data_IF_520604689353
#
_entry.id   IF_520604689353
#
_cell.length_a   1.000
_cell.length_b   1.000
_cell.length_c   1.000
_cell.angle_alpha   90.00
_cell.angle_beta   90.00
_cell.angle_gamma   90.00
#
_symmetry.space_group_name_H-M   'P 1'
#
loop_
_entity.id
_entity.type
_entity.pdbx_description
1 polymer ?
#
# COMPACT_ATOMS: atom_id res chain seq x y z
N UNK A 1 -20.85 34.62 -8.94
CA UNK A 1 -20.84 35.45 -8.66
C UNK A 1 -19.42 35.82 -9.51
N UNK A 2 -18.44 35.33 -10.33
CA UNK A 2 -17.03 34.96 -10.52
C UNK A 2 -16.30 35.38 -9.59
N UNK A 3 -16.33 35.44 -8.47
CA UNK A 3 -15.51 36.26 -7.39
C UNK A 3 -14.25 34.98 -6.92
N UNK A 4 -12.66 35.13 -6.64
CA UNK A 4 -12.11 34.33 -6.98
C UNK A 4 -12.21 33.75 -5.08
N UNK A 5 -12.36 32.53 -5.84
CA UNK A 5 -12.22 31.41 -4.69
C UNK A 5 -10.56 31.40 -3.76
N UNK A 6 -10.22 31.88 -2.71
CA UNK A 6 -9.33 31.82 -2.10
C UNK A 6 -9.56 30.41 -0.58
N UNK A 7 -10.28 29.94 -0.38
CA UNK A 7 -10.26 28.92 0.70
C UNK A 7 -9.64 27.48 0.10
N UNK A 8 -9.50 26.63 0.81
CA UNK A 8 -9.10 25.68 0.50
C UNK A 8 -10.03 24.80 -0.33
N UNK A 9 -10.02 23.45 -1.18
CA UNK A 9 -10.83 22.48 -1.60
C UNK A 9 -11.07 21.59 -0.57
N UNK A 10 -11.75 20.62 -1.09
CA UNK A 10 -12.77 19.25 -0.56
C UNK A 10 -12.02 18.22 -1.42
N UNK A 11 -11.22 18.44 -2.24
CA UNK A 11 -11.32 17.78 -3.63
C UNK A 11 -10.14 16.89 -3.16
N UNK A 12 -10.10 15.54 -3.33
CA UNK A 12 -9.13 14.23 -3.15
C UNK A 12 -7.75 14.44 -3.67
N UNK A 13 -7.06 14.51 -3.03
CA UNK A 13 -5.56 14.62 -3.26
C UNK A 13 -4.71 13.44 -3.74
N UNK A 14 -3.89 13.26 -4.75
CA UNK A 14 -2.96 12.05 -5.35
C UNK A 14 -2.35 11.75 -4.38
N UNK A 15 -2.03 10.05 -4.70
CA UNK A 15 -0.99 9.57 -3.99
C UNK A 15 -0.22 9.08 -4.78
N UNK A 16 0.79 9.08 -5.02
CA UNK A 16 1.96 8.27 -6.02
C UNK A 16 3.13 7.68 -4.96
N UNK A 17 3.24 6.33 -5.43
CA UNK A 17 4.18 5.73 -5.16
C UNK A 17 5.50 5.41 -6.27
N UNK A 18 6.29 5.55 -5.83
CA UNK A 18 7.46 5.73 -7.13
C UNK A 18 8.65 4.76 -5.95
N UNK A 19 8.94 3.56 -6.79
CA UNK A 19 10.15 2.49 -6.58
C UNK A 19 11.34 3.13 -7.27
N UNK A 20 12.45 3.05 -6.69
CA UNK A 20 13.78 3.28 -7.20
C UNK A 20 13.84 2.51 -8.16
N UNK A 21 14.67 2.89 -9.55
CA UNK A 21 14.92 1.50 -10.40
C UNK A 21 15.98 0.44 -9.66
N UNK A 22 17.15 1.04 -8.60
CA UNK A 22 17.95 0.14 -8.09
C UNK A 22 17.41 -0.54 -6.92
N UNK A 23 16.22 -0.26 -6.41
CA UNK A 23 15.85 -0.46 -4.81
C UNK A 23 14.64 -0.71 -5.28
N UNK A 24 14.11 -2.07 -5.44
CA UNK A 24 13.05 -2.33 -5.49
C UNK A 24 12.32 -2.97 -4.16
N UNK A 25 11.05 -2.87 -3.74
CA UNK A 25 10.32 -3.56 -2.78
C UNK A 25 10.57 -4.61 -2.58
N UNK A 26 11.14 -5.23 -1.67
CA UNK A 26 11.49 -6.88 -1.20
C UNK A 26 10.07 -7.51 -1.13
N UNK A 27 9.90 -8.31 -1.63
CA UNK A 27 8.20 -9.37 -1.59
C UNK A 27 7.30 -9.06 -2.57
N UNK A 28 7.21 -7.59 -3.56
CA UNK A 28 5.98 -7.23 -4.15
C UNK A 28 6.25 -7.45 -5.76
N UNK A 29 7.90 -7.93 -6.24
CA UNK A 29 7.65 -8.07 -7.61
C UNK A 29 7.57 -7.10 -9.08
N UNK A 30 7.54 -6.21 -8.40
CA UNK A 30 6.54 -4.74 -9.13
C UNK A 30 5.25 -4.84 -9.50
N UNK A 31 4.82 -5.51 -8.52
CA UNK A 31 3.16 -5.41 -8.66
C UNK A 31 2.54 -4.59 -7.39
N UNK A 32 2.81 -3.52 -7.23
CA UNK A 32 2.59 -3.06 -6.05
C UNK A 32 1.49 -2.02 -6.17
N UNK A 33 -0.16 -2.63 -5.67
CA UNK A 33 -1.00 -1.45 -6.08
C UNK A 33 -1.17 -1.01 -4.66
N UNK A 34 -1.78 0.66 -5.07
CA UNK A 34 -2.59 1.38 -3.86
C UNK A 34 -3.98 1.22 -3.95
N UNK A 35 -4.80 0.82 -2.73
CA UNK A 35 -5.94 0.74 -2.45
C UNK A 35 -6.64 1.96 -3.22
N UNK A 36 -7.67 1.46 -4.42
CA UNK A 36 -8.63 1.81 -4.77
C UNK A 36 -9.46 3.03 -4.39
N UNK A 37 -9.88 2.62 -3.35
CA UNK A 37 -11.28 3.68 -2.25
C UNK A 37 -11.16 3.17 -0.77
N UNK A 38 -11.20 4.15 -0.14
CA UNK A 38 -11.22 4.25 1.53
C UNK A 38 -9.73 4.88 1.82
N UNK A 39 -8.91 5.34 1.19
CA UNK A 39 -7.49 6.04 1.58
C UNK A 39 -7.99 7.51 2.07
N UNK A 40 -6.76 7.29 2.69
CA UNK A 40 -6.79 9.56 3.68
C UNK A 40 -5.52 9.21 4.25
N UNK A 41 -5.18 10.97 4.29
CA UNK A 41 -4.06 11.35 4.99
C UNK A 41 -3.33 10.37 6.34
N UNK A 42 -4.65 9.93 7.23
CA UNK A 42 -4.15 8.93 8.20
C UNK A 42 -3.61 7.98 7.73
N UNK A 43 -3.51 7.30 6.74
CA UNK A 43 -2.84 6.33 6.50
C UNK A 43 -1.61 6.27 5.58
N UNK A 44 -1.16 7.31 5.59
CA UNK A 44 0.28 7.63 4.80
C UNK A 44 1.81 7.31 6.06
N UNK A 45 1.22 7.63 7.35
CA UNK A 45 2.32 7.01 8.10
C UNK A 45 2.22 5.30 8.39
N UNK A 46 1.02 4.97 8.53
CA UNK A 46 1.06 3.31 8.67
C UNK A 46 1.32 2.61 7.57
N UNK A 47 1.33 2.75 6.39
CA UNK A 47 1.75 2.73 5.11
C UNK A 47 3.66 3.16 4.76
N UNK A 48 4.20 4.15 5.02
CA UNK A 48 5.79 4.04 5.31
C UNK A 48 5.87 3.07 6.55
N UNK A 49 5.53 3.27 7.59
CA UNK A 49 6.22 1.65 8.53
C UNK A 49 5.84 0.75 8.20
N UNK A 50 4.65 0.11 7.21
CA UNK A 50 4.87 -1.04 6.77
C UNK A 50 5.99 -0.99 5.19
N UNK A 51 6.27 -0.08 4.41
CA UNK A 51 7.82 0.28 3.87
C UNK A 51 9.22 -0.44 4.09
N UNK A 52 8.85 0.66 5.37
CA UNK A 52 10.12 0.15 6.10
C UNK A 52 10.20 -1.19 7.05
N UNK A 53 9.26 -2.30 7.20
CA UNK A 53 9.63 -3.45 7.88
C UNK A 53 8.91 -2.87 9.45
N UNK A 54 8.80 -1.92 9.47
CA UNK A 54 8.22 -1.40 11.15
C UNK A 54 6.69 -1.48 11.55
N UNK A 55 6.95 -2.08 13.18
CA UNK A 55 5.90 -2.58 13.59
C UNK A 55 4.41 -0.82 13.75
N UNK A 56 3.40 -0.59 13.47
CA UNK A 56 2.12 -0.23 13.55
C UNK A 56 2.04 0.08 14.66
N UNK A 57 2.09 1.64 16.16
CA UNK A 57 1.55 1.54 17.18
C UNK A 57 0.05 1.33 17.17
N UNK A 58 -0.13 0.88 18.09
CA UNK A 58 -2.24 0.31 18.18
C UNK A 58 -2.12 2.17 18.44
N UNK A 59 -2.10 3.80 18.69
CA UNK A 59 -2.70 4.49 18.16
C UNK A 59 -2.69 4.95 17.44
N UNK A 60 -1.93 4.51 16.03
CA UNK A 60 -2.46 4.65 14.61
C UNK A 60 -4.03 3.83 13.89
N UNK A 61 -5.01 4.46 13.73
CA UNK A 61 -6.03 4.45 13.83
C UNK A 61 -5.99 4.07 12.01
N UNK A 62 -5.26 4.58 11.64
CA UNK A 62 -4.93 4.18 9.90
C UNK A 62 -4.50 3.27 9.58
N UNK A 63 -4.80 2.72 7.76
CA UNK A 63 -4.03 1.49 7.57
C UNK A 63 -3.12 1.59 6.19
N UNK A 64 -2.39 0.60 5.90
CA UNK A 64 -1.42 0.71 5.20
C UNK A 64 -2.62 0.72 3.53
N UNK A 65 -1.80 1.75 2.71
CA UNK A 65 -2.43 2.30 1.30
C UNK A 65 -2.31 0.42 0.27
N UNK A 66 -1.10 0.08 1.14
CA UNK A 66 -0.50 -0.79 -0.15
C UNK A 66 -2.05 -2.33 0.37
N UNK A 67 -2.10 -2.63 -1.09
CA UNK A 67 -2.44 -4.23 -1.08
C UNK A 67 -2.13 -5.25 -1.21
N UNK A 68 -2.67 -6.36 -0.07
CA UNK A 68 -2.00 -7.47 -0.07
C UNK A 68 -1.83 -8.69 -1.40
N UNK A 69 -0.46 -9.24 -1.58
CA UNK A 69 -0.15 -9.44 -2.56
C UNK A 69 -1.12 -10.98 -2.53
N UNK A 70 -1.81 -10.78 -3.69
CA UNK A 70 -2.32 -12.46 -3.79
C UNK A 70 -1.59 -13.27 -4.35
N UNK A 71 -0.79 -14.18 -3.51
CA UNK A 71 -0.22 -15.40 -4.00
C UNK A 71 -1.19 -16.41 -4.47
N UNK A 72 -1.07 -17.16 -5.50
CA UNK A 72 -1.74 -18.80 -6.06
C UNK A 72 -1.44 -19.52 -4.52
N UNK A 73 -2.12 -20.09 -4.03
CA UNK A 73 -1.87 -20.68 -3.13
C UNK A 73 -1.12 -22.29 -3.76
N UNK A 74 -0.17 -22.29 -2.71
CA UNK A 74 0.58 -23.50 -3.93
C UNK A 74 -0.27 -24.98 -3.46
N UNK A 75 -0.23 -25.37 -4.48
CA UNK A 75 -1.12 -26.46 -5.01
C UNK A 75 -0.51 -27.75 -3.91
N UNK A 76 -1.21 -28.50 -3.12
CA UNK A 76 -0.96 -29.41 -2.50
C UNK A 76 -0.35 -30.09 -3.10
N UNK A 77 1.21 -30.13 -2.37
CA UNK A 77 2.58 -31.03 -2.98
C UNK A 77 1.84 -32.59 -3.31
N UNK A 78 1.87 -33.58 -4.34
CA UNK A 78 1.73 -34.45 -4.43
C UNK A 78 3.22 -35.57 -3.38
N UNK A 79 2.70 -35.79 -2.42
CA UNK A 79 3.49 -37.03 -1.84
C UNK A 79 4.41 -37.61 -2.96
N UNK A 80 5.50 -37.40 -2.67
CA UNK A 80 6.77 -38.33 -3.36
C UNK A 80 6.78 -39.80 -2.69
N UNK A 81 6.31 -40.89 -4.01
CA UNK A 81 6.49 -41.92 -3.57
C UNK A 81 7.83 -42.36 -3.10
N UNK A 82 8.09 -43.35 -1.84
CA UNK A 82 9.24 -43.57 -1.35
C UNK A 82 9.64 -44.56 -2.44
N UNK A 83 10.86 -44.56 -3.01
CA UNK A 83 11.30 -45.64 -3.79
C UNK A 83 11.93 -46.93 -3.25
#
# INVERSE_FOLDING_TARGET
>A
DGQPWTAHTTNPVPVILIEGEKRKLSGYGNDIKLRESGGGLADLAPTLLHLLNLPKPKAMTGKTLIEPINLPKKPNLIPQPAY
#
